data_IF_483601651055
#
_entry.id   IF_483601651055
#
_cell.length_a   1.000
_cell.length_b   1.000
_cell.length_c   1.000
_cell.angle_alpha   90.00
_cell.angle_beta   90.00
_cell.angle_gamma   90.00
#
_symmetry.space_group_name_H-M   'P 1'
#
loop_
_entity.id
_entity.type
_entity.pdbx_description
1 polymer ?
#
# COMPACT_ATOMS: atom_id res chain seq x y z
N UNK A 1 88.61 29.63 -11.03
CA UNK A 1 87.69 30.14 -12.02
C UNK A 1 87.06 28.73 -12.34
N UNK A 2 85.80 28.77 -12.72
CA UNK A 2 85.07 27.49 -13.49
C UNK A 2 84.25 26.40 -12.50
N UNK A 3 83.00 27.19 -12.47
CA UNK A 3 81.64 25.93 -11.86
C UNK A 3 81.65 24.73 -12.31
N UNK A 4 80.35 24.38 -12.06
CA UNK A 4 79.33 23.57 -11.74
C UNK A 4 79.18 21.94 -12.21
N UNK A 5 78.64 20.84 -12.26
CA UNK A 5 77.30 21.23 -11.77
C UNK A 5 76.95 19.79 -11.25
N UNK A 6 76.08 19.44 -10.13
CA UNK A 6 75.26 18.29 -9.59
C UNK A 6 74.39 17.93 -10.65
N UNK A 7 74.42 16.81 -11.47
CA UNK A 7 73.29 16.19 -11.94
C UNK A 7 72.54 15.04 -11.28
N UNK A 8 71.71 15.75 -10.50
CA UNK A 8 70.56 14.99 -10.13
C UNK A 8 69.54 13.68 -11.14
N UNK A 9 69.76 12.72 -10.89
CA UNK A 9 68.86 11.79 -11.96
C UNK A 9 67.04 11.73 -11.28
N UNK A 10 66.88 12.31 -12.89
CA UNK A 10 65.20 12.64 -12.26
C UNK A 10 64.47 11.27 -13.30
N UNK A 11 64.07 10.17 -12.07
CA UNK A 11 63.10 8.92 -12.21
C UNK A 11 61.81 9.44 -12.29
N UNK A 12 61.20 9.75 -13.80
CA UNK A 12 60.06 9.97 -13.69
C UNK A 12 59.15 8.40 -13.84
N UNK A 13 58.46 8.73 -12.29
CA UNK A 13 57.42 7.42 -12.45
C UNK A 13 56.21 8.15 -12.85
N UNK A 14 55.81 7.46 -14.18
CA UNK A 14 54.61 7.56 -14.92
C UNK A 14 53.53 6.61 -14.16
N UNK A 15 52.55 7.15 -13.44
CA UNK A 15 51.33 6.94 -12.54
C UNK A 15 50.35 6.78 -13.56
N UNK A 16 50.18 5.38 -14.61
CA UNK A 16 48.97 5.22 -14.91
C UNK A 16 47.80 5.22 -14.40
N UNK A 17 47.01 6.07 -14.06
CA UNK A 17 45.81 5.95 -13.04
C UNK A 17 44.40 5.32 -13.81
N UNK A 18 44.52 4.13 -14.12
CA UNK A 18 43.42 3.40 -14.71
C UNK A 18 41.93 4.02 -13.45
N UNK A 19 41.22 4.55 -14.54
CA UNK A 19 39.82 5.11 -14.25
C UNK A 19 39.08 4.01 -14.37
N UNK A 20 38.80 3.30 -13.30
CA UNK A 20 37.69 2.35 -13.34
C UNK A 20 36.28 3.00 -13.25
N UNK A 21 35.53 3.33 -13.95
CA UNK A 21 34.25 3.68 -14.60
C UNK A 21 33.50 2.07 -14.17
N UNK A 22 33.24 2.35 -13.02
CA UNK A 22 31.92 2.22 -12.48
C UNK A 22 30.73 2.31 -12.48
N UNK A 23 30.53 1.46 -13.97
CA UNK A 23 29.45 1.38 -14.26
C UNK A 23 28.06 1.43 -13.43
N UNK A 24 27.28 2.34 -12.64
CA UNK A 24 26.31 2.29 -11.78
C UNK A 24 24.96 1.45 -12.38
N UNK A 25 25.22 0.28 -11.16
CA UNK A 25 24.36 -1.14 -11.82
C UNK A 25 22.95 -0.53 -11.37
N UNK A 26 22.53 -0.95 -13.14
CA UNK A 26 21.12 -0.25 -13.01
C UNK A 26 20.26 -1.05 -12.16
N UNK A 27 19.32 -0.18 -11.04
CA UNK A 27 18.76 -1.11 -10.15
C UNK A 27 17.75 -2.16 -10.51
N UNK A 28 17.28 -3.21 -9.78
CA UNK A 28 16.52 -4.19 -10.36
C UNK A 28 15.18 -3.99 -10.87
N UNK A 29 14.37 -3.92 -12.01
CA UNK A 29 12.87 -4.01 -11.85
C UNK A 29 11.94 -4.05 -11.09
N UNK A 30 12.30 -5.01 -10.43
CA UNK A 30 11.34 -5.20 -8.97
C UNK A 30 11.40 -4.09 -7.90
N UNK A 31 12.57 -3.40 -8.02
CA UNK A 31 12.34 -2.13 -7.32
C UNK A 31 11.58 -1.38 -7.63
N UNK A 32 11.08 -1.06 -8.86
CA UNK A 32 10.45 0.16 -9.47
C UNK A 32 8.86 -0.30 -9.28
N UNK A 33 8.67 -1.85 -9.20
CA UNK A 33 7.25 -1.78 -8.77
C UNK A 33 7.21 -2.05 -6.97
N UNK A 34 8.22 -2.06 -6.60
CA UNK A 34 8.22 -1.99 -4.72
C UNK A 34 7.80 -0.40 -4.94
N UNK A 35 8.91 0.46 -5.40
CA UNK A 35 8.57 1.83 -5.08
C UNK A 35 7.09 2.26 -5.72
N UNK A 36 5.92 1.68 -6.25
CA UNK A 36 5.49 2.12 -6.70
C UNK A 36 4.36 1.77 -5.82
N UNK A 37 4.44 0.83 -4.44
CA UNK A 37 3.55 0.37 -3.83
C UNK A 37 3.70 0.87 -2.35
N UNK A 38 5.24 1.38 -2.37
CA UNK A 38 5.55 2.19 -1.23
C UNK A 38 5.88 3.87 -1.27
N UNK A 39 6.28 4.08 -1.85
CA UNK A 39 6.41 5.88 -2.59
C UNK A 39 5.88 6.59 -2.62
N UNK A 40 5.52 6.43 -4.51
CA UNK A 40 4.74 7.03 -5.26
C UNK A 40 3.65 6.21 -6.38
N UNK A 41 3.06 6.36 -6.92
CA UNK A 41 1.89 6.17 -7.87
C UNK A 41 1.79 6.94 -8.29
N UNK A 42 2.27 7.38 -9.70
CA UNK A 42 1.33 8.69 -10.79
C UNK A 42 -0.24 8.83 -10.48
N UNK A 43 -0.79 7.88 -10.75
CA UNK A 43 -2.26 7.98 -10.69
C UNK A 43 -3.20 8.17 -9.51
N UNK A 44 -2.40 8.22 -7.83
CA UNK A 44 -2.72 8.27 -7.12
C UNK A 44 -2.55 10.19 -6.68
N UNK A 45 -3.75 10.43 -5.76
CA UNK A 45 -3.85 11.84 -4.99
C UNK A 45 -2.25 11.79 -4.50
N UNK A 46 -1.70 13.15 -4.63
CA UNK A 46 -0.80 14.19 -4.37
C UNK A 46 0.45 12.79 -4.20
N UNK A 47 0.30 11.84 -6.15
CA UNK A 47 1.25 10.67 -5.93
C UNK A 47 1.77 9.81 -4.89
N UNK A 48 1.04 9.91 -3.95
CA UNK A 48 1.89 8.59 -3.14
C UNK A 48 1.48 6.93 -3.57
N UNK A 49 2.28 6.08 -2.50
CA UNK A 49 2.38 4.89 -2.88
C UNK A 49 1.12 4.03 -2.65
N UNK A 50 0.89 3.04 -3.67
CA UNK A 50 -0.43 2.37 -3.59
C UNK A 50 -0.52 1.92 -2.43
N UNK A 51 0.05 1.72 -1.05
CA UNK A 51 -0.40 0.84 0.17
C UNK A 51 -1.10 2.16 0.82
N UNK A 52 -0.18 3.23 1.08
CA UNK A 52 -0.23 4.14 1.78
C UNK A 52 -1.81 4.68 1.52
N UNK A 53 -2.46 4.88 0.16
CA UNK A 53 -3.44 5.32 -0.39
C UNK A 53 -5.09 4.25 -0.26
N UNK A 54 -4.29 2.99 -0.05
CA UNK A 54 -4.99 2.16 0.20
C UNK A 54 -5.87 2.22 1.42
N UNK A 55 -4.63 2.59 2.40
CA UNK A 55 -4.62 2.29 3.93
C UNK A 55 -5.58 3.90 4.35
N UNK A 56 -5.44 4.68 3.65
CA UNK A 56 -6.43 6.16 3.67
C UNK A 56 -7.46 6.32 3.72
N UNK A 57 -8.01 5.78 2.41
CA UNK A 57 -9.22 5.20 1.82
C UNK A 57 -9.77 4.17 3.08
N UNK A 58 -9.30 3.24 2.91
CA UNK A 58 -9.59 2.57 4.52
C UNK A 58 -9.92 3.48 6.05
N UNK A 59 -9.41 3.98 6.31
CA UNK A 59 -9.48 4.73 7.08
C UNK A 59 -10.95 5.82 7.22
N UNK A 60 -10.95 6.21 5.86
CA UNK A 60 -11.66 7.57 5.34
C UNK A 60 -12.99 6.80 5.49
N UNK A 61 -13.30 5.69 5.00
CA UNK A 61 -14.34 4.85 5.56
C UNK A 61 -15.05 4.29 6.31
N UNK A 62 -13.91 4.32 7.11
CA UNK A 62 -14.43 3.68 8.29
C UNK A 62 -14.63 5.17 9.43
N UNK A 63 -13.78 6.48 9.17
CA UNK A 63 -14.83 7.58 9.91
C UNK A 63 -16.21 7.67 9.51
N UNK A 64 -16.55 7.56 8.56
CA UNK A 64 -18.07 7.68 8.01
C UNK A 64 -18.63 7.01 8.28
N UNK A 65 -18.38 5.55 8.18
CA UNK A 65 -19.20 4.61 8.50
C UNK A 65 -19.59 4.94 9.85
N UNK A 66 -18.70 5.30 10.85
CA UNK A 66 -18.93 6.45 12.44
C UNK A 66 -19.52 7.08 12.60
N UNK A 67 -19.23 8.10 12.08
CA UNK A 67 -19.82 9.84 11.86
C UNK A 67 -20.93 8.93 11.53
N UNK A 68 -21.71 7.99 10.49
CA UNK A 68 -23.12 8.23 9.79
C UNK A 68 -23.83 7.80 11.71
N UNK A 69 -23.14 7.00 12.58
CA UNK A 69 -23.77 6.51 14.21
C UNK A 69 -23.97 7.53 14.70
N UNK A 70 -23.81 8.91 14.24
CA UNK A 70 -23.53 10.07 15.71
C UNK A 70 -24.85 10.77 15.89
N UNK A 71 -25.88 10.71 15.09
CA UNK A 71 -27.13 11.20 14.75
C UNK A 71 -27.99 9.69 14.27
N UNK A 72 -28.25 8.68 15.35
CA UNK A 72 -28.82 7.48 14.64
C UNK A 72 -30.53 7.78 14.82
N UNK A 73 -30.86 8.92 15.43
CA UNK A 73 -32.30 8.80 14.65
C UNK A 73 -32.27 9.58 13.47
N UNK A 74 -31.81 10.19 12.41
CA UNK A 74 -31.66 11.06 11.24
C UNK A 74 -31.06 10.43 10.07
N UNK A 75 -32.02 9.70 9.56
CA UNK A 75 -32.09 8.46 7.96
C UNK A 75 -31.01 9.52 7.06
N UNK A 76 -31.46 10.90 6.99
CA UNK A 76 -30.52 11.90 5.94
C UNK A 76 -29.22 11.90 6.36
N UNK A 77 -29.24 11.53 7.59
CA UNK A 77 -27.27 12.12 8.27
C UNK A 77 -27.07 10.51 7.82
N UNK A 78 -27.69 9.29 7.90
CA UNK A 78 -26.70 8.27 8.10
C UNK A 78 -26.49 8.03 6.29
N UNK A 79 -27.78 8.51 5.60
CA UNK A 79 -27.55 8.32 4.07
C UNK A 79 -25.99 9.47 3.46
N UNK A 80 -26.34 10.45 4.30
CA UNK A 80 -24.68 11.48 3.58
C UNK A 80 -23.87 11.01 3.79
N UNK A 81 -23.48 9.84 5.04
CA UNK A 81 -21.70 10.06 5.40
C UNK A 81 -21.50 8.49 5.16
N UNK A 82 -22.89 7.65 4.68
CA UNK A 82 -22.15 6.16 4.17
C UNK A 82 -22.17 6.90 2.53
N UNK A 83 -22.81 7.56 2.11
CA UNK A 83 -22.23 8.15 0.81
C UNK A 83 -20.78 8.28 0.61
N UNK A 84 -21.04 8.82 1.73
CA UNK A 84 -19.07 9.68 1.89
C UNK A 84 -18.60 8.35 2.55
N UNK A 85 -18.80 7.63 2.96
CA UNK A 85 -17.81 6.72 2.84
C UNK A 85 -18.03 5.19 1.98
N UNK A 86 -18.84 5.69 0.97
CA UNK A 86 -18.84 4.91 -0.32
C UNK A 86 -17.84 5.27 -1.30
N UNK A 87 -17.79 6.77 -1.47
CA UNK A 87 -16.66 7.48 -2.20
C UNK A 87 -15.34 6.81 -2.09
N UNK A 88 -15.06 6.98 -0.73
CA UNK A 88 -13.64 6.29 -0.17
C UNK A 88 -13.36 5.04 -0.91
N UNK A 89 -14.75 3.72 -0.90
CA UNK A 89 -14.28 2.48 -1.24
C UNK A 89 -14.23 2.80 -2.88
N UNK A 90 -15.40 3.36 -3.66
CA UNK A 90 -15.26 3.31 -4.61
C UNK A 90 -15.01 4.79 -5.40
N UNK A 91 -13.34 5.01 -5.66
CA UNK A 91 -13.30 6.18 -6.20
C UNK A 91 -14.33 7.22 -7.00
N UNK A 92 -14.43 8.13 -6.31
CA UNK A 92 -15.32 9.39 -6.61
C UNK A 92 -14.02 11.01 -6.43
N UNK A 93 -13.58 10.84 -7.51
CA UNK A 93 -12.44 12.37 -7.50
C UNK A 93 -13.16 13.92 -7.32
N UNK A 94 -14.60 13.56 -7.99
CA UNK A 94 -15.48 15.09 -8.16
C UNK A 94 -16.20 15.12 -6.59
N UNK A 95 -16.35 14.52 -5.48
CA UNK A 95 -17.36 14.37 -4.42
C UNK A 95 -16.03 14.20 -3.18
N UNK A 96 -16.37 14.85 -2.24
CA UNK A 96 -15.76 14.61 -0.87
C UNK A 96 -15.97 12.70 -0.61
N UNK A 97 -15.14 12.70 0.51
CA UNK A 97 -15.46 11.26 1.46
C UNK A 97 -14.33 10.15 0.64
N UNK A 98 -13.10 10.66 -0.23
CA UNK A 98 -12.16 9.88 0.14
C UNK A 98 -11.13 10.66 -0.50
N UNK A 99 -10.15 10.04 -0.56
CA UNK A 99 -9.05 10.83 -1.80
C UNK A 99 -8.52 10.46 -3.07
N UNK A 100 -10.09 9.87 -3.61
CA UNK A 100 -10.53 10.24 -4.98
C UNK A 100 -9.77 9.17 -5.46
N UNK A 101 -8.83 8.29 -5.19
CA UNK A 101 -8.80 7.20 -5.69
C UNK A 101 -9.17 5.46 -5.71
N UNK A 102 -9.93 5.45 -4.59
CA UNK A 102 -10.70 4.40 -4.13
C UNK A 102 -10.18 3.51 -3.94
N UNK A 103 -10.61 2.51 -2.53
CA UNK A 103 -9.92 1.42 -2.21
C UNK A 103 -9.57 0.04 -2.59
N UNK A 104 -11.36 -0.27 -3.79
CA UNK A 104 -11.15 -1.27 -4.15
C UNK A 104 -9.70 -1.37 -5.29
N UNK A 105 -9.78 -0.12 -6.12
CA UNK A 105 -8.75 0.02 -7.47
C UNK A 105 -7.65 -0.10 -6.34
N UNK A 106 -7.54 0.59 -5.42
CA UNK A 106 -5.51 0.49 -4.75
C UNK A 106 -5.38 -1.18 -4.17
N UNK A 107 -6.30 -1.77 -3.65
CA UNK A 107 -6.23 -2.80 -3.29
C UNK A 107 -5.94 -4.16 -5.09
N UNK A 108 -6.95 -3.99 -6.07
CA UNK A 108 -6.46 -4.17 -7.07
C UNK A 108 -4.72 -3.88 -7.97
N UNK A 109 -4.51 -2.95 -7.77
CA UNK A 109 -3.03 -2.18 -8.17
C UNK A 109 -2.33 -2.69 -7.22
N UNK A 110 -2.29 -2.58 -5.58
CA UNK A 110 -1.09 -3.76 -4.84
C UNK A 110 -0.85 -4.70 -5.41
N UNK A 111 -2.06 -5.32 -5.14
CA UNK A 111 -1.88 -7.38 -6.17
C UNK A 111 -0.97 -6.85 -7.53
N UNK A 112 -1.51 -6.09 -8.15
CA UNK A 112 -0.40 -6.13 -9.79
C UNK A 112 0.80 -6.20 -9.69
N UNK A 113 1.12 -4.71 -8.99
CA UNK A 113 2.43 -4.20 -8.51
C UNK A 113 3.18 -5.43 -8.33
N UNK A 114 2.56 -5.80 -6.86
CA UNK A 114 3.25 -7.03 -6.40
C UNK A 114 3.52 -8.36 -7.35
N UNK A 115 2.82 -8.66 -7.90
CA UNK A 115 2.75 -9.38 -9.26
C UNK A 115 4.22 -8.94 -10.43
N UNK A 116 4.21 -8.07 -10.65
CA UNK A 116 5.04 -7.36 -11.72
C UNK A 116 6.44 -7.28 -10.63
N UNK A 117 6.75 -6.93 -9.68
CA UNK A 117 7.86 -7.24 -8.43
C UNK A 117 8.21 -8.31 -8.41
N UNK A 118 7.77 -9.20 -8.57
CA UNK A 118 8.06 -11.04 -8.54
C UNK A 118 8.30 -11.86 -9.63
N UNK A 119 8.27 -11.21 -10.85
CA UNK A 119 8.08 -11.46 -12.28
C UNK A 119 9.62 -10.99 -12.78
N UNK A 120 10.05 -9.84 -12.33
CA UNK A 120 10.93 -8.98 -12.68
C UNK A 120 11.91 -8.73 -12.44
N UNK A 121 13.33 -9.56 -12.07
CA UNK A 121 14.52 -9.20 -11.67
C UNK A 121 14.47 -9.57 -10.27
N UNK A 122 13.44 -10.64 -9.56
CA UNK A 122 13.55 -10.59 -8.17
C UNK A 122 14.16 -11.51 -7.53
N UNK A 123 14.66 -11.07 -5.87
CA UNK A 123 15.07 -11.94 -5.38
C UNK A 123 14.44 -12.96 -4.64
N UNK A 124 14.50 -13.96 -4.26
CA UNK A 124 14.24 -14.72 -3.75
C UNK A 124 13.52 -14.39 -2.18
N UNK A 125 13.70 -13.19 -1.73
CA UNK A 125 12.50 -12.78 -0.54
C UNK A 125 11.49 -12.16 -1.03
N UNK A 126 11.90 -11.17 -2.26
CA UNK A 126 10.45 -10.41 -3.26
C UNK A 126 9.76 -11.62 -3.11
N UNK A 127 10.14 -12.96 -4.28
CA UNK A 127 9.14 -13.74 -4.33
C UNK A 127 8.49 -14.18 -2.94
N UNK A 128 8.83 -14.95 -2.09
CA UNK A 128 8.75 -15.16 -0.67
C UNK A 128 7.76 -14.75 -0.03
N UNK A 129 7.69 -13.21 -0.09
CA UNK A 129 7.27 -12.04 0.56
C UNK A 129 5.49 -11.43 -0.28
N UNK A 130 5.72 -11.51 -2.01
CA UNK A 130 4.71 -11.18 -2.63
C UNK A 130 3.72 -12.25 -2.67
N UNK A 131 3.05 -13.82 -2.39
CA UNK A 131 2.17 -13.96 -1.75
C UNK A 131 1.22 -13.56 -1.08
N UNK A 132 1.60 -13.16 0.24
CA UNK A 132 1.11 -12.44 0.89
C UNK A 132 0.60 -11.43 0.40
N UNK A 133 1.14 -10.69 0.40
CA UNK A 133 0.66 -9.17 -0.33
C UNK A 133 -0.88 -9.44 -1.32
N UNK A 134 -0.23 -10.15 -2.29
CA UNK A 134 -1.45 -10.60 -3.01
C UNK A 134 -2.60 -10.76 -2.68
N UNK A 135 -2.52 -11.70 -1.23
CA UNK A 135 -3.64 -12.35 -0.69
C UNK A 135 -4.37 -11.61 0.17
N UNK A 136 -3.57 -10.26 0.86
CA UNK A 136 -4.25 -9.59 1.48
C UNK A 136 -4.61 -8.53 0.76
N UNK A 137 -4.42 -7.83 -0.44
CA UNK A 137 -4.99 -7.41 -1.30
C UNK A 137 -6.16 -7.67 -1.86
N UNK A 138 -6.32 -8.97 -2.34
CA UNK A 138 -7.39 -9.40 -2.89
C UNK A 138 -8.70 -9.49 -1.88
N UNK A 139 -8.60 -9.70 -0.74
CA UNK A 139 -9.34 -9.90 0.58
C UNK A 139 -9.52 -8.55 0.68
N UNK A 140 -8.99 -7.09 0.92
CA UNK A 140 -9.26 -6.69 1.15
C UNK A 140 -10.41 -5.71 -0.02
N UNK A 141 -10.19 -5.81 -1.21
CA UNK A 141 -10.84 -5.04 -2.46
C UNK A 141 -11.92 -6.53 -2.36
N UNK A 142 -12.27 -7.95 -1.84
CA UNK A 142 -13.54 -8.22 -1.61
C UNK A 142 -14.52 -7.69 -0.14
N UNK A 143 -14.30 -7.57 0.56
CA UNK A 143 -14.03 -6.47 1.90
C UNK A 143 -15.05 -5.65 1.36
N UNK A 144 -14.53 -4.88 0.54
CA UNK A 144 -14.35 -3.26 0.14
C UNK A 144 -15.79 -3.14 -1.21
N UNK A 145 -15.65 -4.60 -1.58
CA UNK A 145 -16.92 -4.98 -2.68
C UNK A 145 -17.71 -5.23 -1.37
N UNK A 146 -18.25 -5.96 -0.29
CA UNK A 146 -19.18 -5.85 0.17
C UNK A 146 -19.75 -4.91 1.15
N UNK A 147 -18.95 -4.01 1.54
CA UNK A 147 -19.39 -2.61 2.08
C UNK A 147 -19.94 -1.70 1.14
N UNK A 148 -19.32 -1.44 0.29
CA UNK A 148 -19.86 -1.10 -1.02
C UNK A 148 -21.26 -1.08 -1.63
N UNK A 149 -21.83 -2.58 -1.59
CA UNK A 149 -22.98 -2.89 -1.52
C UNK A 149 -23.74 -2.87 -0.23
N UNK A 150 -23.33 -2.90 0.38
CA UNK A 150 -24.05 -2.36 1.99
C UNK A 150 -24.14 -1.03 1.88
N UNK A 151 -23.75 -0.19 1.71
CA UNK A 151 -23.32 1.34 1.86
C UNK A 151 -24.77 1.23 0.25
N UNK A 152 -24.62 0.78 -0.20
CA UNK A 152 -26.01 1.20 -1.74
C UNK A 152 -27.77 0.37 -0.79
N UNK A 153 -27.09 -0.25 0.22
CA UNK A 153 -28.64 -1.14 0.87
C UNK A 153 -29.24 -0.16 1.96
N UNK A 154 -28.28 0.85 2.72
CA UNK A 154 -28.28 2.09 3.38
C UNK A 154 -28.72 3.06 2.18
N UNK A 155 -28.48 3.75 1.10
CA UNK A 155 -28.96 4.47 0.27
C UNK A 155 -30.53 4.58 -0.19
N UNK A 156 -31.02 3.12 0.21
CA UNK A 156 -32.18 2.74 -0.62
C UNK A 156 -32.80 2.15 0.50
N UNK A 157 -32.41 2.31 2.02
CA UNK A 157 -33.92 1.77 3.02
C UNK A 157 -34.27 3.01 3.16
N UNK A 158 -35.60 3.10 3.68
CA UNK A 158 -36.13 3.61 4.37
C UNK A 158 -36.63 4.17 5.43
N UNK A 159 -35.95 2.80 6.45
CA UNK A 159 -36.29 2.48 7.70
C UNK A 159 -34.53 2.56 8.77
N UNK A 160 -34.54 3.84 9.72
CA UNK A 160 -33.27 3.89 10.26
C UNK A 160 -33.05 2.65 11.16
N UNK A 161 -33.80 1.73 11.47
CA UNK A 161 -33.50 0.65 12.21
C UNK A 161 -32.58 -0.41 11.32
N UNK A 162 -33.12 -0.45 9.73
CA UNK A 162 -32.52 -1.11 9.31
C UNK A 162 -31.20 -0.67 8.79
N UNK A 163 -31.16 0.73 8.64
CA UNK A 163 -29.66 1.15 7.91
C UNK A 163 -28.15 1.03 9.51
N UNK A 164 -29.13 1.29 10.73
CA UNK A 164 -28.66 0.94 11.63
C UNK A 164 -27.51 -0.26 11.85
N UNK A 165 -28.62 -1.67 11.60
CA UNK A 165 -28.13 -3.11 11.27
C UNK A 165 -27.38 -3.23 10.34
N UNK A 166 -27.01 -2.55 9.58
CA UNK A 166 -26.53 -2.31 8.27
C UNK A 166 -25.05 -1.48 8.26
N UNK A 167 -24.61 -0.66 9.58
CA UNK A 167 -24.25 0.15 9.87
C UNK A 167 -23.27 -0.83 10.67
N UNK A 168 -23.54 -1.30 11.59
CA UNK A 168 -23.12 -2.76 12.27
C UNK A 168 -22.30 -3.58 11.59
N UNK A 169 -22.81 -3.80 10.46
CA UNK A 169 -21.93 -5.27 9.84
C UNK A 169 -21.20 -3.98 8.93
N UNK A 170 -21.17 -2.87 8.48
CA UNK A 170 -20.28 -1.99 8.63
C UNK A 170 -19.25 -2.22 9.00
N UNK A 171 -19.06 -1.75 10.30
CA UNK A 171 -17.94 -1.09 11.56
C UNK A 171 -17.82 -2.85 11.72
N UNK A 172 -17.68 -3.95 11.26
CA UNK A 172 -17.12 -5.22 11.87
C UNK A 172 -16.15 -5.10 10.05
N UNK A 173 -16.85 -5.18 8.97
CA UNK A 173 -16.08 -4.96 8.04
C UNK A 173 -14.67 -4.11 7.34
N UNK A 174 -15.18 -2.87 8.30
CA UNK A 174 -13.98 -1.56 8.63
C UNK A 174 -12.70 -2.16 8.81
N UNK A 175 -12.65 -3.17 10.39
CA UNK A 175 -11.62 -3.72 10.97
C UNK A 175 -11.25 -4.70 10.44
N UNK A 176 -11.91 -5.94 9.60
CA UNK A 176 -12.17 -6.31 8.28
C UNK A 176 -10.51 -6.34 7.38
N UNK A 177 -10.92 -5.24 7.33
CA UNK A 177 -10.48 -4.54 5.92
C UNK A 177 -8.74 -4.57 6.12
N UNK A 178 -8.56 -4.02 7.69
CA UNK A 178 -7.09 -3.45 8.57
C UNK A 178 -6.52 -4.88 8.65
N UNK A 179 -7.32 -5.30 9.68
CA UNK A 179 -6.51 -6.70 10.25
C UNK A 179 -6.59 -7.53 9.53
N UNK A 180 -7.48 -8.14 9.01
CA UNK A 180 -8.02 -9.09 8.32
C UNK A 180 -9.43 -9.81 9.19
N UNK A 181 -9.67 -11.51 8.44
CA UNK A 181 -10.74 -12.08 9.48
C UNK A 181 -9.91 -13.45 9.64
N UNK A 182 -9.37 -14.06 11.07
CA UNK A 182 -9.23 -15.33 10.59
C UNK A 182 -10.04 -16.21 11.17
N UNK A 183 -10.36 -17.27 9.73
CA UNK A 183 -11.23 -17.82 8.77
C UNK A 183 -11.24 -18.88 9.39
N UNK A 184 -10.26 -20.01 9.60
CA UNK A 184 -9.98 -21.24 10.53
C UNK A 184 -10.57 -21.47 11.86
N UNK A 185 -10.15 -20.42 12.89
CA UNK A 185 -10.16 -19.91 14.03
C UNK A 185 -9.00 -20.41 14.86
N UNK A 186 -7.59 -20.18 14.63
CA UNK A 186 -6.63 -20.85 15.30
C UNK A 186 -6.34 -19.46 16.06
N UNK A 187 -6.36 -18.28 15.73
CA UNK A 187 -6.69 -17.51 16.73
C UNK A 187 -4.77 -16.54 15.92
N UNK A 188 -4.79 -16.70 14.50
CA UNK A 188 -3.70 -15.62 14.01
C UNK A 188 -5.04 -15.50 12.27
N UNK A 189 -3.98 -14.85 12.05
CA UNK A 189 -4.68 -14.07 10.95
C UNK A 189 -3.25 -14.42 9.98
N UNK A 190 -3.74 -14.96 8.98
CA UNK A 190 -2.08 -15.76 7.79
C UNK A 190 -2.70 -15.63 6.27
N UNK A 191 -1.82 -15.61 5.45
CA UNK A 191 -1.54 -15.87 4.28
C UNK A 191 -2.07 -16.84 3.36
N UNK A 192 -2.12 -17.93 4.69
CA UNK A 192 -2.95 -19.06 3.38
C UNK A 192 -4.02 -19.23 3.55
N UNK A 193 -5.37 -18.34 4.21
CA UNK A 193 -6.35 -18.90 4.40
C UNK A 193 -7.21 -17.67 3.78
N UNK A 194 -6.57 -17.21 3.09
CA UNK A 194 -7.54 -15.60 2.66
C UNK A 194 -7.68 -14.89 3.91
N UNK A 195 -6.88 -14.75 4.94
CA UNK A 195 -7.37 -14.12 6.35
C UNK A 195 -6.40 -12.80 6.47
N UNK A 196 -5.73 -12.16 5.52
CA UNK A 196 -4.44 -11.16 5.89
C UNK A 196 -6.08 -9.62 5.17
N UNK A 197 -5.86 -8.74 5.93
CA UNK A 197 -6.15 -7.23 5.50
C UNK A 197 -4.53 -6.39 4.72
N UNK A 198 -4.83 -4.83 5.21
CA UNK A 198 -4.07 -4.32 4.65
C UNK A 198 -2.90 -4.01 5.63
N UNK A 199 -2.82 -4.28 7.27
CA UNK A 199 -1.75 -4.46 7.97
C UNK A 199 -1.12 -5.60 7.69
N UNK A 200 -1.35 -7.07 7.32
CA UNK A 200 -0.39 -7.88 6.79
C UNK A 200 0.41 -7.12 5.69
N UNK A 201 -0.44 -6.59 4.59
CA UNK A 201 -0.10 -6.33 3.03
C UNK A 201 0.77 -5.59 3.40
N UNK A 202 1.01 -4.60 4.46
CA UNK A 202 1.75 -3.42 4.90
C UNK A 202 3.31 -3.85 5.65
N UNK A 203 2.89 -5.12 6.29
CA UNK A 203 3.85 -5.76 7.35
C UNK A 203 5.61 -6.39 6.23
N UNK A 204 4.80 -6.84 5.47
CA UNK A 204 4.88 -8.07 4.35
C UNK A 204 6.24 -7.26 3.31
N UNK A 205 5.49 -6.49 2.77
CA UNK A 205 6.16 -5.41 1.86
C UNK A 205 6.80 -4.39 2.73
N UNK A 206 6.84 -3.96 4.06
CA UNK A 206 8.11 -3.00 4.63
C UNK A 206 8.96 -4.46 4.73
N UNK A 207 9.16 -5.56 5.24
CA UNK A 207 10.16 -6.02 5.25
C UNK A 207 10.44 -6.49 3.73
N UNK A 208 9.76 -6.61 2.90
CA UNK A 208 10.35 -6.72 1.09
C UNK A 208 11.12 -5.77 1.02
N UNK A 209 10.47 -4.20 1.17
CA UNK A 209 11.49 -3.29 1.08
C UNK A 209 12.81 -2.88 1.63
N UNK A 210 12.83 -3.58 3.00
CA UNK A 210 14.37 -3.53 3.96
C UNK A 210 15.04 -4.19 3.25
N UNK A 211 14.43 -5.67 3.11
CA UNK A 211 15.79 -6.60 2.64
C UNK A 211 16.32 -6.21 0.85
N UNK A 212 15.17 -5.66 0.22
CA UNK A 212 15.66 -5.33 -1.01
C UNK A 212 16.64 -3.96 -0.94
N UNK A 213 16.63 -3.24 0.12
CA UNK A 213 17.62 -2.17 0.17
C UNK A 213 17.02 -1.25 -0.41
N UNK A 214 15.56 -0.85 -0.79
CA UNK A 214 14.74 -0.36 -0.60
C UNK A 214 14.81 1.37 0.04
N UNK A 215 14.21 0.49 1.53
CA UNK A 215 14.17 1.82 2.84
C UNK A 215 14.96 0.93 3.47
N UNK A 216 15.52 2.44 4.41
CA UNK A 216 16.64 1.53 5.17
C UNK A 216 16.48 0.84 6.49
N UNK A 217 17.24 -0.01 6.69
CA UNK A 217 17.12 -0.99 8.14
C UNK A 217 16.80 0.49 8.92
N UNK A 218 16.10 0.12 10.29
CA UNK A 218 16.36 0.49 11.88
C UNK A 218 17.76 -0.23 12.10
N UNK A 219 18.97 0.64 12.19
CA UNK A 219 19.83 0.14 12.96
C UNK A 219 19.45 -0.22 14.06
N UNK A 220 19.58 -1.47 15.07
CA UNK A 220 19.80 -1.90 16.28
C UNK A 220 19.87 -0.53 17.56
#
# INVERSE_FOLDING_TARGET
MFHNKKSIAALVISICSALYSTSAATEPTSHIHIKHLIKSWPAAPQAIGLLPIAIKEAAIASLYIKLARIHDQDLNWIKSHIKQAQYALKANPAEEGGQGYGLIKAAYAIARETKLAAANQASINVKLQSKAIIMSAYNTAAVAKKMARICNKIANTFSIAQALSYIDQLEILAITLLEGEDLDKDGQITSFNHEGGLNLARDKLTFMARTAGIIKLKKP
#
